data_IF_844562973181
#
_entry.id   IF_844562973181
#
_cell.length_a   1.000
_cell.length_b   1.000
_cell.length_c   1.000
_cell.angle_alpha   90.00
_cell.angle_beta   90.00
_cell.angle_gamma   90.00
#
_symmetry.space_group_name_H-M   'P 1'
#
loop_
_entity.id
_entity.type
_entity.pdbx_description
1 polymer ?
#
# COMPACT_ATOMS: atom_id res chain seq x y z
N UNK A 1 0.51 1.09 -29.27
CA UNK A 1 -0.36 -0.16 -28.55
C UNK A 1 0.83 -0.62 -28.19
N UNK A 2 1.43 -0.81 -26.53
CA UNK A 2 2.62 -1.73 -26.54
C UNK A 2 1.31 -2.26 -25.02
N UNK A 3 1.08 -3.55 -25.97
CA UNK A 3 0.35 -4.55 -24.80
C UNK A 3 1.41 -4.35 -23.48
N UNK A 4 0.03 -4.62 -22.59
CA UNK A 4 1.84 -4.61 -20.94
C UNK A 4 1.40 -6.77 -21.12
N UNK A 5 2.83 -6.67 -20.97
CA UNK A 5 2.84 -8.15 -21.20
C UNK A 5 1.95 -8.90 -20.05
N UNK A 6 1.12 -9.73 -20.44
CA UNK A 6 0.33 -10.45 -19.79
C UNK A 6 1.19 -11.51 -18.82
N UNK A 7 1.50 -11.19 -17.62
CA UNK A 7 2.19 -12.14 -16.67
C UNK A 7 1.28 -13.83 -16.49
N UNK A 8 2.21 -14.37 -17.65
CA UNK A 8 1.65 -16.10 -17.37
C UNK A 8 0.81 -16.67 -16.37
N UNK A 9 -0.54 -16.36 -15.99
CA UNK A 9 -1.42 -17.03 -15.30
C UNK A 9 -0.76 -17.91 -14.62
N UNK A 10 -0.73 -18.52 -13.08
CA UNK A 10 0.24 -19.80 -12.93
C UNK A 10 -0.93 -20.48 -13.47
N UNK A 11 -1.27 -21.23 -14.90
CA UNK A 11 -2.82 -21.61 -15.75
C UNK A 11 -2.89 -23.26 -15.14
N UNK A 12 -1.85 -24.14 -14.45
CA UNK A 12 -2.15 -25.30 -14.20
C UNK A 12 -3.09 -24.73 -12.07
N UNK A 13 -2.87 -24.18 -11.79
CA UNK A 13 -3.67 -24.43 -10.24
C UNK A 13 -5.09 -23.37 -10.67
N UNK A 14 -5.17 -22.77 -10.94
CA UNK A 14 -6.54 -22.23 -11.08
C UNK A 14 -7.21 -22.79 -12.12
N UNK A 15 -6.67 -23.19 -13.43
CA UNK A 15 -7.81 -23.75 -13.74
C UNK A 15 -7.79 -25.45 -13.53
N UNK A 16 -7.39 -25.88 -12.22
CA UNK A 16 -7.61 -26.73 -11.12
C UNK A 16 -8.39 -26.97 -10.77
N UNK A 17 -8.61 -26.26 -9.90
CA UNK A 17 -9.21 -25.15 -9.00
C UNK A 17 -10.62 -24.77 -9.43
N UNK A 18 -10.82 -24.06 -10.37
CA UNK A 18 -11.90 -23.51 -10.90
C UNK A 18 -11.78 -23.23 -12.40
N UNK A 19 -11.75 -24.31 -13.03
CA UNK A 19 -11.30 -24.53 -15.04
C UNK A 19 -12.68 -23.15 -15.31
N UNK A 20 -13.95 -23.48 -15.51
CA UNK A 20 -14.88 -22.58 -15.79
C UNK A 20 -15.45 -21.04 -15.11
N UNK A 21 -14.58 -20.92 -13.88
CA UNK A 21 -15.57 -19.26 -13.07
C UNK A 21 -16.93 -20.34 -12.30
N UNK A 22 -17.17 -21.08 -12.75
CA UNK A 22 -18.74 -21.65 -12.55
C UNK A 22 -18.98 -22.48 -11.31
N UNK A 23 -17.87 -22.70 -10.86
CA UNK A 23 -17.71 -24.30 -10.02
C UNK A 23 -17.04 -23.60 -8.73
N UNK A 24 -17.48 -23.64 -7.47
CA UNK A 24 -17.46 -23.53 -5.98
C UNK A 24 -15.95 -24.31 -5.40
N UNK A 25 -15.01 -23.76 -5.47
CA UNK A 25 -14.09 -25.40 -4.42
C UNK A 25 -14.42 -25.94 -3.67
N UNK A 26 -14.73 -26.85 -3.21
CA UNK A 26 -15.46 -27.95 -2.38
C UNK A 26 -14.14 -28.24 -1.77
N UNK A 27 -13.00 -28.84 -1.70
CA UNK A 27 -11.40 -29.49 -1.07
C UNK A 27 -10.54 -28.50 -1.38
N UNK A 28 -10.07 -27.27 0.07
CA UNK A 28 -9.16 -26.52 0.23
C UNK A 28 -8.82 -26.24 0.95
N UNK A 29 -9.22 -27.26 2.22
CA UNK A 29 -8.47 -27.19 3.69
C UNK A 29 -7.40 -27.85 3.68
N UNK A 30 -7.24 -29.25 2.66
CA UNK A 30 -6.32 -29.97 2.34
C UNK A 30 -5.36 -29.64 2.26
N UNK A 31 -5.30 -28.23 1.04
CA UNK A 31 -4.44 -28.06 0.20
C UNK A 31 -3.63 -27.10 1.53
N UNK A 32 -4.68 -26.37 2.07
CA UNK A 32 -4.01 -24.65 2.88
C UNK A 32 -2.53 -25.93 3.83
N UNK A 33 -3.25 -27.11 4.80
CA UNK A 33 -2.24 -28.00 5.32
C UNK A 33 -0.85 -28.62 5.14
N UNK A 34 -0.87 -28.87 3.51
CA UNK A 34 -0.04 -29.55 2.80
C UNK A 34 0.92 -29.27 3.54
N UNK A 35 2.21 -30.24 4.07
CA UNK A 35 3.84 -29.55 4.57
C UNK A 35 4.27 -28.95 3.86
N UNK A 36 4.45 -29.18 2.32
CA UNK A 36 5.31 -28.11 1.31
C UNK A 36 4.18 -26.94 1.16
N UNK A 37 3.33 -26.26 1.23
CA UNK A 37 2.66 -25.04 1.54
C UNK A 37 2.92 -24.30 2.87
N UNK A 38 2.72 -25.00 3.83
CA UNK A 38 3.14 -24.45 4.91
C UNK A 38 4.90 -24.36 5.13
N UNK A 39 5.55 -24.83 4.76
CA UNK A 39 6.94 -24.71 4.13
C UNK A 39 7.26 -23.30 3.42
N UNK A 40 6.26 -23.32 1.92
CA UNK A 40 5.97 -21.95 1.93
C UNK A 40 5.87 -20.75 2.31
N UNK A 41 4.63 -20.99 3.29
CA UNK A 41 4.18 -19.99 4.06
C UNK A 41 5.19 -19.91 5.32
N UNK A 42 5.88 -20.04 5.80
CA UNK A 42 6.71 -20.30 6.58
C UNK A 42 8.14 -18.94 5.93
N UNK A 43 8.48 -19.43 4.75
CA UNK A 43 9.65 -18.96 4.24
C UNK A 43 9.09 -17.31 3.99
N UNK A 44 8.12 -17.08 3.01
CA UNK A 44 7.13 -15.98 3.37
C UNK A 44 7.10 -15.18 4.67
N UNK A 45 6.74 -15.50 5.64
CA UNK A 45 6.88 -15.23 7.00
C UNK A 45 8.37 -14.62 7.54
N UNK A 46 9.49 -15.52 7.02
CA UNK A 46 10.49 -15.44 7.31
C UNK A 46 11.15 -14.06 6.97
N UNK A 47 11.29 -13.95 5.79
CA UNK A 47 11.61 -12.71 4.71
C UNK A 47 11.16 -11.43 5.24
N UNK A 48 9.41 -11.41 5.49
CA UNK A 48 9.10 -9.87 6.04
C UNK A 48 9.75 -9.51 7.80
N UNK A 49 10.59 -10.77 8.14
CA UNK A 49 11.20 -10.11 9.41
C UNK A 49 10.34 -9.62 10.87
N UNK A 50 9.08 -9.92 11.21
CA UNK A 50 7.99 -8.99 11.87
C UNK A 50 8.40 -9.26 12.83
N UNK A 51 7.84 -8.44 13.76
CA UNK A 51 7.33 -8.29 15.76
C UNK A 51 6.96 -9.63 15.59
N UNK A 52 7.25 -10.75 17.13
CA UNK A 52 6.19 -10.94 17.78
C UNK A 52 5.03 -11.13 18.22
N UNK A 53 4.36 -11.60 18.45
CA UNK A 53 2.62 -11.61 18.65
C UNK A 53 2.26 -11.41 20.01
N UNK A 54 1.53 -11.92 20.69
CA UNK A 54 1.02 -11.59 22.01
C UNK A 54 1.95 -12.67 22.69
N UNK A 55 2.59 -13.63 22.15
CA UNK A 55 2.96 -15.10 23.09
C UNK A 55 4.48 -14.27 22.72
N UNK A 56 4.93 -13.54 22.50
CA UNK A 56 6.14 -12.94 22.44
C UNK A 56 7.24 -13.62 21.42
N UNK A 57 6.88 -14.81 20.72
CA UNK A 57 8.10 -15.12 19.97
C UNK A 57 8.57 -14.55 18.55
N UNK A 58 9.80 -14.86 18.51
CA UNK A 58 10.48 -14.11 17.35
C UNK A 58 10.44 -14.76 15.92
N UNK A 59 10.69 -14.43 15.09
CA UNK A 59 11.02 -15.37 13.58
C UNK A 59 12.25 -16.16 13.78
N UNK A 60 13.22 -15.45 14.54
CA UNK A 60 14.66 -16.31 15.26
C UNK A 60 14.01 -17.45 15.86
N UNK A 61 13.11 -17.26 17.15
CA UNK A 61 13.27 -18.42 18.37
C UNK A 61 11.77 -19.34 17.19
N UNK A 62 11.10 -19.14 16.35
CA UNK A 62 9.99 -20.03 15.46
C UNK A 62 11.03 -21.06 14.71
N UNK A 63 12.34 -20.16 13.70
CA UNK A 63 13.07 -21.04 13.07
C UNK A 63 14.08 -21.67 14.01
N UNK A 64 14.27 -21.92 14.90
CA UNK A 64 14.60 -23.18 16.24
C UNK A 64 13.99 -24.25 16.47
N UNK A 65 12.56 -23.80 16.46
CA UNK A 65 11.71 -24.89 15.97
C UNK A 65 10.95 -25.39 15.07
N UNK A 66 11.66 -24.71 13.61
CA UNK A 66 10.27 -24.90 12.55
C UNK A 66 9.84 -25.92 12.22
N UNK A 67 10.42 -27.01 11.77
CA UNK A 67 9.85 -28.35 11.78
C UNK A 67 8.90 -29.15 12.72
N UNK A 68 9.01 -28.67 14.35
CA UNK A 68 8.01 -28.93 15.09
C UNK A 68 6.62 -28.24 14.86
N UNK A 69 6.71 -26.93 14.78
CA UNK A 69 5.84 -25.80 14.80
C UNK A 69 5.09 -26.20 13.69
N UNK A 70 5.20 -26.23 12.19
CA UNK A 70 5.11 -26.63 11.22
C UNK A 70 4.29 -28.20 11.45
N UNK A 71 4.77 -29.14 11.81
CA UNK A 71 4.13 -30.55 12.04
C UNK A 71 2.86 -30.24 12.60
N UNK A 72 3.17 -29.16 14.09
CA UNK A 72 2.36 -29.02 15.04
C UNK A 72 0.91 -28.27 14.19
N UNK A 73 1.01 -27.35 13.56
CA UNK A 73 -0.02 -27.11 12.45
C UNK A 73 -0.56 -27.41 12.00
N UNK A 74 -0.02 -28.36 11.27
CA UNK A 74 0.11 -29.68 10.06
C UNK A 74 -1.56 -30.16 10.62
N UNK A 75 -1.16 -31.07 11.91
CA UNK A 75 -2.09 -31.70 12.72
C UNK A 75 -2.79 -30.40 13.17
N UNK A 76 -2.71 -29.87 13.81
CA UNK A 76 -4.03 -28.87 14.63
C UNK A 76 -5.25 -28.36 13.28
N UNK A 77 -4.56 -27.92 11.69
CA UNK A 77 -5.15 -28.23 10.55
C UNK A 77 -6.18 -28.81 10.21
N UNK A 78 -5.35 -30.34 10.55
CA UNK A 78 -5.68 -31.54 9.67
C UNK A 78 -6.95 -32.09 10.41
N UNK A 79 -6.77 -31.71 11.78
CA UNK A 79 -7.64 -32.22 12.91
C UNK A 79 -8.96 -31.75 13.62
N UNK A 80 -8.57 -29.89 12.58
CA UNK A 80 -9.65 -29.26 12.60
C UNK A 80 -9.78 -28.34 14.55
N UNK A 81 -8.69 -28.61 14.53
CA UNK A 81 -8.51 -27.91 16.07
C UNK A 81 -7.83 -26.73 16.65
N UNK A 82 -7.17 -26.48 15.21
CA UNK A 82 -6.26 -24.91 15.32
C UNK A 82 -7.20 -24.25 16.47
N UNK A 83 -7.24 -23.17 16.42
CA UNK A 83 -7.27 -21.86 16.70
C UNK A 83 -6.66 -20.92 16.90
N UNK A 84 -6.55 -19.80 16.18
CA UNK A 84 -6.13 -18.26 16.07
C UNK A 84 -5.56 -17.58 17.86
N UNK A 85 -4.70 -16.82 17.59
CA UNK A 85 -4.71 -16.29 19.10
C UNK A 85 -5.09 -14.87 18.83
N UNK A 86 -5.45 -13.78 20.00
CA UNK A 86 -6.07 -12.71 19.34
C UNK A 86 -4.11 -11.79 19.14
N UNK A 87 -4.41 -10.97 17.98
CA UNK A 87 -3.45 -9.90 17.69
C UNK A 87 -3.54 -8.80 18.62
N UNK A 88 -1.63 -8.78 18.75
CA UNK A 88 -1.04 -8.04 19.87
C UNK A 88 -1.23 -6.59 19.00
N UNK A 89 -2.06 -5.73 19.68
CA UNK A 89 -2.35 -4.21 19.29
C UNK A 89 -0.89 -3.50 19.24
N UNK A 90 -0.36 -2.58 18.82
CA UNK A 90 0.65 -1.33 18.89
C UNK A 90 0.30 -0.27 18.20
N UNK A 91 -0.29 0.29 19.22
CA UNK A 91 -0.72 1.83 18.44
C UNK A 91 0.87 2.85 17.66
N UNK A 92 0.13 2.91 16.35
CA UNK A 92 1.51 3.85 15.58
C UNK A 92 0.91 4.74 15.16
N UNK A 93 2.00 5.88 15.08
CA UNK A 93 1.46 7.75 15.23
C UNK A 93 0.70 7.50 13.94
N UNK A 94 -0.63 8.02 13.31
CA UNK A 94 -0.72 8.55 12.23
C UNK A 94 -0.08 9.78 11.92
N UNK A 95 0.46 9.41 10.55
CA UNK A 95 1.47 10.45 9.69
C UNK A 95 1.00 11.35 9.08
N UNK A 96 1.91 12.49 9.87
CA UNK A 96 0.89 13.81 9.51
C UNK A 96 -0.34 14.72 10.30
N UNK A 97 -0.28 13.82 11.52
CA UNK A 97 -1.79 14.04 12.53
C UNK A 97 -0.97 14.00 13.83
N UNK A 98 -0.24 15.10 14.49
CA UNK A 98 -0.34 14.81 15.81
C UNK A 98 -0.86 14.38 17.02
N UNK A 99 -0.90 13.57 17.23
CA UNK A 99 -2.01 13.04 18.64
C UNK A 99 -3.21 12.20 17.91
N UNK A 100 -2.92 11.83 17.05
CA UNK A 100 -3.65 10.55 16.42
C UNK A 100 -2.99 9.52 16.24
N UNK A 101 -3.53 8.21 16.64
CA UNK A 101 -3.02 6.86 16.78
C UNK A 101 -3.67 5.84 15.92
N UNK A 102 -3.39 4.96 15.12
CA UNK A 102 -3.76 3.76 14.36
C UNK A 102 -3.34 2.50 15.02
N UNK A 103 -4.32 1.76 15.62
CA UNK A 103 -3.64 0.17 16.33
C UNK A 103 -3.35 -0.86 15.50
N UNK A 104 -2.02 -1.10 15.11
CA UNK A 104 -1.81 -1.97 14.19
C UNK A 104 -1.61 -3.57 15.00
N UNK A 105 -2.46 -4.32 14.43
CA UNK A 105 -2.73 -5.93 14.95
C UNK A 105 -1.53 -6.77 14.64
N UNK A 106 -0.57 -7.13 15.62
CA UNK A 106 0.44 -8.24 15.47
C UNK A 106 -0.29 -9.79 15.14
N UNK A 107 -0.05 -10.39 14.42
CA UNK A 107 -0.66 -11.60 14.78
C UNK A 107 0.66 -12.47 15.38
N UNK A 108 0.37 -13.88 15.83
CA UNK A 108 1.84 -14.84 16.17
C UNK A 108 2.17 -15.33 14.91
N UNK A 109 3.77 -15.86 15.22
CA UNK A 109 4.28 -15.97 13.78
C UNK A 109 3.52 -17.22 13.82
N UNK A 110 3.07 -18.00 14.53
CA UNK A 110 2.05 -19.48 13.90
C UNK A 110 1.29 -19.19 12.94
N UNK A 111 0.42 -18.02 13.81
CA UNK A 111 -0.92 -17.54 13.06
C UNK A 111 -0.75 -17.05 11.75
N UNK A 112 0.53 -16.05 11.47
CA UNK A 112 1.30 -15.61 10.39
C UNK A 112 1.11 -16.97 9.08
N UNK A 113 1.87 -17.83 9.21
CA UNK A 113 2.41 -19.25 8.84
C UNK A 113 0.72 -19.77 8.16
N UNK A 114 -0.32 -19.90 9.58
CA UNK A 114 -1.04 -20.33 8.80
C UNK A 114 -2.10 -19.07 8.19
N UNK A 115 -2.11 -17.92 8.43
CA UNK A 115 -2.46 -17.09 7.55
C UNK A 115 -2.09 -16.94 5.77
N UNK A 116 -0.70 -17.17 5.76
CA UNK A 116 -0.14 -17.25 4.51
C UNK A 116 -0.35 -18.29 3.91
N UNK A 117 -0.80 -19.37 4.74
CA UNK A 117 -0.98 -20.82 3.91
C UNK A 117 -2.65 -20.69 3.39
N UNK A 118 -3.08 -20.20 3.79
CA UNK A 118 -4.82 -19.77 3.17
C UNK A 118 -4.35 -19.06 2.51
N UNK A 119 -3.59 -18.02 2.55
CA UNK A 119 -3.78 -16.90 1.42
C UNK A 119 -2.60 -17.31 0.32
N UNK A 120 -2.21 -18.25 0.30
CA UNK A 120 -1.59 -19.00 -1.01
C UNK A 120 -2.29 -19.65 -1.39
N UNK A 121 -3.44 -20.44 -1.20
CA UNK A 121 -4.85 -20.92 -1.64
C UNK A 121 -5.85 -20.21 -2.14
N UNK A 122 -6.24 -19.19 -1.45
CA UNK A 122 -6.98 -18.41 -1.50
C UNK A 122 -6.97 -17.45 -2.93
N UNK A 123 -5.57 -16.70 -2.98
CA UNK A 123 -5.23 -15.62 -4.13
C UNK A 123 -5.48 -16.08 -5.39
N UNK A 124 -5.12 -17.33 -5.64
CA UNK A 124 -5.21 -18.05 -7.07
C UNK A 124 -6.78 -18.17 -7.72
N UNK A 125 -7.69 -17.98 -6.77
CA UNK A 125 -8.92 -18.17 -6.61
C UNK A 125 -9.59 -16.35 -6.93
N UNK A 126 -9.09 -16.01 -6.16
CA UNK A 126 -9.83 -14.51 -6.40
C UNK A 126 -9.37 -13.78 -7.27
N UNK A 127 -7.96 -13.84 -7.22
CA UNK A 127 -7.36 -12.79 -8.28
C UNK A 127 -8.02 -12.98 -9.68
N UNK A 128 -8.71 -14.06 -10.03
CA UNK A 128 -9.44 -13.68 -11.78
C UNK A 128 -10.56 -12.91 -11.22
N UNK A 129 -11.11 -12.53 -10.17
CA UNK A 129 -12.59 -12.22 -9.82
C UNK A 129 -12.64 -10.79 -9.53
N UNK A 130 -11.27 -10.37 -9.09
CA UNK A 130 -11.24 -8.59 -8.54
C UNK A 130 -11.08 -8.25 -10.50
N UNK A 131 -11.53 -6.69 -9.88
CA UNK A 131 -12.28 -6.25 -11.44
C UNK A 131 -10.70 -4.66 -11.47
N UNK A 132 -10.34 -4.52 -12.95
CA UNK A 132 -9.65 -3.82 -13.14
C UNK A 132 -9.44 -2.78 -12.58
N UNK A 133 -10.25 -1.96 -12.01
CA UNK A 133 -10.59 -1.14 -11.06
C UNK A 133 -9.66 -1.25 -9.99
N UNK A 134 -9.23 -2.07 -9.74
CA UNK A 134 -8.59 -2.11 -8.22
C UNK A 134 -6.73 -3.01 -8.58
N UNK A 135 -6.39 -1.58 -7.60
CA UNK A 135 -4.65 -2.06 -8.18
C UNK A 135 -3.85 -2.47 -6.26
N UNK A 136 -4.50 -2.21 -5.29
CA UNK A 136 -3.94 -2.35 -4.17
C UNK A 136 -4.00 -3.66 -3.94
N UNK A 137 -2.91 -4.57 -3.09
CA UNK A 137 -2.90 -5.68 -2.89
C UNK A 137 -2.61 -6.77 -3.75
N UNK A 138 -2.49 -6.26 -5.00
CA UNK A 138 -2.44 -7.36 -6.65
C UNK A 138 -1.38 -7.50 -7.11
N UNK A 139 -1.52 -8.77 -7.20
CA UNK A 139 0.43 -8.86 -7.66
C UNK A 139 0.19 -8.26 -9.57
N UNK A 140 1.63 -8.04 -9.70
CA UNK A 140 1.60 -6.72 -10.98
C UNK A 140 0.87 -5.58 -11.06
N UNK A 141 0.22 -4.97 -9.79
CA UNK A 141 -0.41 -4.17 -10.01
C UNK A 141 0.26 -3.12 -9.34
N UNK A 142 0.04 -1.35 -9.37
CA UNK A 142 0.91 -0.91 -8.59
C UNK A 142 0.33 0.67 -8.27
N UNK A 143 0.88 1.13 -7.55
CA UNK A 143 0.42 2.74 -7.26
C UNK A 143 0.78 3.41 -8.65
N UNK A 144 1.83 2.84 -9.21
CA UNK A 144 2.07 3.99 -10.36
C UNK A 144 1.21 3.55 -11.29
N UNK A 145 0.68 2.18 -11.42
CA UNK A 145 -0.42 1.66 -12.65
C UNK A 145 -1.67 2.76 -12.24
N UNK A 146 -2.46 2.52 -10.61
CA UNK A 146 -3.01 3.54 -10.81
C UNK A 146 -3.06 5.05 -10.80
N UNK A 147 -2.13 5.46 -10.82
CA UNK A 147 -1.86 6.65 -11.25
C UNK A 147 -1.83 6.92 -12.40
N UNK A 148 -1.64 6.15 -13.12
CA UNK A 148 -1.39 6.35 -14.50
C UNK A 148 -3.30 6.00 -15.47
N UNK A 149 -3.24 5.18 -14.56
CA UNK A 149 -4.66 5.62 -15.18
C UNK A 149 -5.76 6.31 -15.04
N UNK A 150 -5.71 6.99 -13.73
CA UNK A 150 -6.68 8.22 -13.17
C UNK A 150 -5.66 9.25 -14.15
N UNK A 151 -4.50 9.40 -14.53
CA UNK A 151 -3.91 10.49 -15.37
C UNK A 151 -4.17 10.74 -16.76
N UNK A 152 -4.04 9.04 -17.59
CA UNK A 152 -5.23 8.81 -18.74
C UNK A 152 -6.27 9.12 -19.12
N UNK A 153 -7.17 9.38 -17.86
CA UNK A 153 -8.38 9.69 -17.47
C UNK A 153 -9.08 10.80 -17.59
N UNK A 154 -7.94 12.07 -17.18
CA UNK A 154 -8.06 13.03 -16.92
C UNK A 154 -7.17 14.11 -18.56
N UNK A 155 -6.54 13.12 -19.42
CA UNK A 155 -5.72 14.11 -20.77
C UNK A 155 -7.02 13.41 -21.51
N UNK A 156 -7.89 12.75 -21.36
CA UNK A 156 -9.36 11.64 -21.97
C UNK A 156 -10.29 12.69 -21.48
N UNK A 157 -10.30 13.79 -21.08
CA UNK A 157 -11.73 14.78 -21.16
C UNK A 157 -12.26 14.21 -19.70
N UNK A 158 -11.85 14.20 -18.42
CA UNK A 158 -11.96 14.05 -17.30
C UNK A 158 -11.76 15.10 -16.62
N UNK A 159 -12.54 16.30 -15.81
CA UNK A 159 -12.07 17.36 -15.45
C UNK A 159 -13.06 17.38 -13.93
N UNK A 160 -13.52 16.22 -13.76
CA UNK A 160 -14.21 16.43 -12.30
C UNK A 160 -13.40 15.17 -11.79
N UNK A 161 -13.09 15.59 -9.74
CA UNK A 161 -12.81 14.01 -9.27
C UNK A 161 -13.71 14.25 -7.92
N UNK A 162 -14.06 12.61 -7.76
CA UNK A 162 -14.74 12.02 -6.92
C UNK A 162 -13.76 11.61 -5.79
N UNK A 163 -12.79 12.35 -5.00
CA UNK A 163 -11.93 12.01 -4.05
C UNK A 163 -12.48 11.46 -2.83
N UNK A 164 -12.68 9.97 -2.01
CA UNK A 164 -13.80 10.35 -1.40
C UNK A 164 -12.77 9.00 -0.65
N UNK A 165 -12.44 9.11 0.54
CA UNK A 165 -12.00 8.30 1.69
C UNK A 165 -13.18 7.17 2.70
N UNK A 166 -12.93 5.96 3.14
CA UNK A 166 -13.87 5.21 4.10
C UNK A 166 -13.85 4.98 5.33
N UNK A 167 -14.65 5.84 6.47
CA UNK A 167 -14.59 5.29 7.58
C UNK A 167 -14.09 4.21 8.42
N UNK A 168 -13.12 4.59 8.89
CA UNK A 168 -12.69 2.92 9.53
C UNK A 168 -12.98 1.93 8.73
N UNK A 169 -12.60 1.93 8.04
CA UNK A 169 -12.66 0.46 6.90
C UNK A 169 -11.88 -0.25 7.28
N UNK A 170 -11.20 -0.75 7.76
CA UNK A 170 -10.92 -2.33 8.64
C UNK A 170 -11.17 -2.06 10.14
N UNK A 171 -11.78 -1.50 10.78
CA UNK A 171 -12.73 -1.66 11.78
C UNK A 171 -14.22 -1.80 11.84
N UNK A 172 -14.56 -1.96 10.08
CA UNK A 172 -16.03 -1.63 10.08
C UNK A 172 -16.45 -2.93 9.10
N UNK A 173 -15.44 -3.73 9.09
CA UNK A 173 -15.79 -5.04 8.27
C UNK A 173 -16.43 -6.03 9.03
N UNK A 174 -18.31 -6.22 8.12
CA UNK A 174 -19.26 -7.21 8.74
C UNK A 174 -18.59 -8.46 8.13
N UNK A 175 -18.43 -9.36 9.46
CA UNK A 175 -17.80 -10.77 9.15
C UNK A 175 -18.56 -12.08 8.36
N UNK A 176 -20.20 -11.50 8.35
CA UNK A 176 -20.96 -12.50 7.79
C UNK A 176 -21.14 -11.58 6.51
N UNK A 177 -21.28 -10.83 6.28
CA UNK A 177 -21.25 -10.47 4.72
C UNK A 177 -19.71 -10.72 3.75
N UNK A 178 -18.74 -10.43 4.43
CA UNK A 178 -17.10 -10.85 4.31
C UNK A 178 -17.40 -12.54 3.73
N UNK A 179 -17.99 -13.59 4.82
CA UNK A 179 -18.06 -14.27 4.68
C UNK A 179 -18.69 -15.09 3.56
N UNK A 180 -19.95 -14.47 3.81
CA UNK A 180 -21.16 -14.52 2.43
C UNK A 180 -20.41 -14.72 0.83
N UNK A 181 -19.31 -13.56 0.49
CA UNK A 181 -18.82 -12.84 -0.45
C UNK A 181 -17.89 -13.37 -0.69
N UNK A 182 -17.05 -14.61 0.34
CA UNK A 182 -16.02 -15.90 0.06
C UNK A 182 -16.64 -17.15 0.06
N UNK A 183 -17.50 -17.52 0.33
CA UNK A 183 -18.94 -18.41 0.04
C UNK A 183 -18.78 -18.55 -1.67
N UNK A 184 -19.16 -17.30 -2.08
CA UNK A 184 -19.73 -17.38 -3.26
C UNK A 184 -18.68 -18.37 -4.48
N UNK A 185 -17.13 -18.39 -3.91
CA UNK A 185 -16.19 -19.02 -4.86
C UNK A 185 -15.92 -20.39 -4.24
N UNK A 186 -15.61 -20.29 -2.59
CA UNK A 186 -15.22 -21.65 -1.95
C UNK A 186 -16.59 -21.83 -0.96
N UNK A 187 -16.49 -23.19 -1.06
CA UNK A 187 -17.75 -24.01 -0.29
C UNK A 187 -16.79 -24.91 0.84
N UNK A 188 -15.78 -24.91 0.85
CA UNK A 188 -15.10 -25.41 1.70
C UNK A 188 -15.47 -24.94 3.31
N UNK A 189 -16.40 -25.72 4.22
CA UNK A 189 -16.71 -24.62 5.57
C UNK A 189 -15.77 -25.31 6.21
N UNK A 190 -14.60 -25.69 6.42
CA UNK A 190 -13.55 -25.68 7.21
C UNK A 190 -12.92 -24.03 7.05
N UNK A 191 -12.66 -24.08 5.62
CA UNK A 191 -11.77 -22.85 5.36
C UNK A 191 -12.61 -21.32 5.07
N UNK A 192 -13.93 -21.62 5.56
CA UNK A 192 -15.20 -20.52 5.77
C UNK A 192 -14.95 -20.54 7.70
N UNK A 193 -14.78 -21.56 8.26
CA UNK A 193 -14.52 -21.65 10.28
C UNK A 193 -13.91 -20.57 10.08
N UNK A 194 -12.70 -21.10 9.41
CA UNK A 194 -10.76 -20.93 9.97
C UNK A 194 -10.79 -19.47 9.20
N UNK A 195 -11.69 -19.10 8.43
CA UNK A 195 -11.28 -17.65 8.04
C UNK A 195 -12.40 -16.61 9.42
N UNK A 196 -13.24 -17.44 9.80
CA UNK A 196 -14.13 -16.32 11.03
C UNK A 196 -13.65 -16.75 11.96
N UNK A 197 -12.78 -17.98 12.43
CA UNK A 197 -12.08 -17.66 13.59
C UNK A 197 -11.15 -16.58 13.74
N UNK A 198 -10.40 -16.58 12.68
CA UNK A 198 -9.02 -15.49 12.83
C UNK A 198 -9.90 -14.21 12.51
N UNK A 199 -11.12 -13.75 12.09
CA UNK A 199 -11.72 -12.59 12.61
C UNK A 199 -12.21 -12.31 13.95
N UNK A 200 -12.62 -13.07 14.30
CA UNK A 200 -13.25 -13.30 15.37
C UNK A 200 -11.92 -13.23 16.47
N UNK A 201 -10.85 -13.86 16.50
CA UNK A 201 -9.66 -13.89 17.36
C UNK A 201 -9.50 -12.32 18.41
N UNK A 202 -9.57 -11.91 18.00
CA UNK A 202 -10.05 -10.14 18.76
C UNK A 202 -8.32 -10.11 18.96
N UNK A 203 -8.04 -9.18 19.77
CA UNK A 203 -7.01 -8.47 20.49
C UNK A 203 -6.39 -7.83 21.30
N UNK A 204 -5.06 -7.66 21.96
CA UNK A 204 -4.72 -7.55 22.97
C UNK A 204 -3.63 -6.55 23.08
N UNK A 205 -4.08 -5.74 24.12
CA UNK A 205 -3.34 -4.30 24.75
C UNK A 205 -2.46 -4.51 25.91
N UNK A 206 -1.20 -4.80 25.89
CA UNK A 206 -0.72 -5.21 27.18
C UNK A 206 -1.57 -6.61 27.76
N UNK A 207 -2.23 -6.24 28.65
CA UNK A 207 -2.87 -8.03 29.61
C UNK A 207 -4.88 -7.73 28.77
N UNK A 208 -4.87 -6.54 28.39
CA UNK A 208 -6.10 -6.30 28.10
C UNK A 208 -6.77 -6.92 26.75
N UNK A 209 -7.89 -8.11 27.03
CA UNK A 209 -8.27 -8.40 25.88
C UNK A 209 -9.45 -8.17 25.12
N UNK A 210 -9.77 -7.42 24.09
CA UNK A 210 -10.71 -7.04 23.22
C UNK A 210 -11.64 -8.18 22.09
N UNK A 211 -12.58 -8.95 22.67
CA UNK A 211 -13.14 -9.38 21.28
C UNK A 211 -13.72 -8.69 19.79
N UNK A 212 -13.54 -9.23 19.17
CA UNK A 212 -13.71 -8.43 17.83
C UNK A 212 -15.18 -9.38 17.02
N UNK A 213 -16.16 -8.44 17.12
CA UNK A 213 -17.48 -8.97 16.56
C UNK A 213 -17.31 -8.56 14.75
N UNK A 214 -16.72 -7.22 14.97
CA UNK A 214 -16.69 -6.69 13.65
C UNK A 214 -14.92 -6.19 13.27
N UNK A 215 -14.48 -6.27 11.96
CA UNK A 215 -13.75 -5.39 11.60
C UNK A 215 -12.41 -6.60 11.28
N UNK A 216 -11.76 -5.98 10.46
CA UNK A 216 -10.68 -7.12 10.10
C UNK A 216 -9.09 -6.68 11.09
N UNK A 217 -7.85 -7.22 11.48
CA UNK A 217 -6.84 -6.64 12.42
C UNK A 217 -5.97 -6.14 10.80
N UNK A 218 -5.51 -4.81 11.25
CA UNK A 218 -4.79 -4.11 10.49
C UNK A 218 -3.68 -4.98 10.50
N UNK A 219 -2.97 -5.60 9.91
CA UNK A 219 -1.40 -6.09 9.82
C UNK A 219 -1.29 -7.81 9.57
N UNK A 220 -3.11 -7.98 9.68
CA UNK A 220 -2.60 -9.90 9.70
C UNK A 220 -2.69 -9.99 8.01
N UNK A 221 -2.01 -11.32 7.95
CA UNK A 221 -1.54 -11.38 6.16
C UNK A 221 -2.53 -11.69 5.29
N UNK A 222 -3.73 -12.19 5.91
CA UNK A 222 -4.95 -12.54 5.05
C UNK A 222 -5.68 -11.34 4.58
N UNK A 223 -5.73 -10.30 5.73
CA UNK A 223 -6.30 -9.29 5.65
C UNK A 223 -6.83 -8.07 4.55
N UNK A 224 -5.65 -7.97 3.77
CA UNK A 224 -5.11 -7.61 2.31
C UNK A 224 -6.36 -8.11 1.33
N UNK A 225 -5.97 -9.29 1.22
CA UNK A 225 -7.27 -10.13 0.41
C UNK A 225 -8.67 -10.05 1.03
N UNK A 226 -9.27 -10.16 1.53
CA UNK A 226 -10.59 -10.35 2.54
C UNK A 226 -10.97 -8.36 2.08
N UNK A 227 -9.86 -7.57 2.43
CA UNK A 227 -10.18 -6.40 1.99
C UNK A 227 -10.68 -6.08 0.47
N UNK A 228 -10.14 -7.30 -0.85
CA UNK A 228 -10.49 -6.93 -1.72
C UNK A 228 -11.44 -7.44 -2.32
N UNK A 229 -11.96 -8.88 -1.29
CA UNK A 229 -12.85 -9.38 -1.93
C UNK A 229 -14.61 -8.62 -1.20
N UNK A 230 -14.04 -8.08 -0.57
CA UNK A 230 -15.25 -6.91 0.21
C UNK A 230 -16.07 -6.32 -0.79
N UNK A 231 -14.41 -5.35 -1.58
CA UNK A 231 -14.57 -4.17 -2.32
C UNK A 231 -14.83 -4.38 -3.74
N UNK A 232 -14.45 -6.07 -4.02
CA UNK A 232 -15.16 -5.99 -5.29
C UNK A 232 -16.30 -5.96 -5.88
N UNK A 233 -17.94 -5.99 -5.19
CA UNK A 233 -18.81 -5.72 -5.59
C UNK A 233 -19.25 -4.37 -5.74
N UNK A 234 -18.15 -3.49 -4.99
CA UNK A 234 -18.58 -2.03 -5.41
C UNK A 234 -17.95 -1.58 -6.64
N UNK A 235 -16.78 -2.37 -7.01
CA UNK A 235 -15.38 -1.96 -7.67
C UNK A 235 -16.58 -2.10 -9.46
N UNK A 236 -17.46 -3.16 -9.00
CA UNK A 236 -18.12 -4.23 -10.75
C UNK A 236 -19.18 -3.17 -11.08
N UNK A 237 -19.93 -3.16 -9.60
CA UNK A 237 -21.18 -2.09 -9.98
C UNK A 237 -20.68 -0.79 -10.13
N UNK A 238 -19.93 0.39 -9.77
CA UNK A 238 -19.47 1.93 -9.53
C UNK A 238 -19.06 0.75 -11.47
N UNK A 239 -18.24 0.39 -12.48
CA UNK A 239 -17.96 0.48 -13.71
C UNK A 239 -19.11 -0.01 -14.15
N UNK A 240 -19.67 -1.16 -13.88
CA UNK A 240 -20.65 -1.72 -14.67
C UNK A 240 -22.00 -0.53 -14.98
N UNK A 241 -22.04 0.53 -13.90
CA UNK A 241 -23.01 2.01 -14.48
C UNK A 241 -22.19 2.81 -15.32
N UNK A 242 -20.77 2.54 -15.78
CA UNK A 242 -20.08 3.48 -16.46
C UNK A 242 -19.50 4.30 -15.63
N UNK A 243 -19.24 4.42 -14.74
CA UNK A 243 -18.15 5.04 -14.08
C UNK A 243 -16.56 4.89 -14.03
N UNK A 244 -15.74 5.46 -14.00
CA UNK A 244 -14.34 5.88 -14.31
C UNK A 244 -13.84 5.26 -13.17
N UNK A 245 -13.50 4.48 -12.30
CA UNK A 245 -13.40 4.04 -10.34
C UNK A 245 -11.74 3.79 -10.90
N UNK A 246 -10.94 4.45 -10.06
CA UNK A 246 -9.28 3.59 -9.79
C UNK A 246 -9.41 3.52 -8.34
N UNK A 247 -8.83 2.31 -8.05
CA UNK A 247 -9.13 2.11 -6.21
C UNK A 247 -7.81 1.11 -5.97
N UNK A 248 -7.09 2.00 -4.89
CA UNK A 248 -5.97 1.13 -4.15
C UNK A 248 -6.15 0.59 -2.51
N UNK A 249 -6.47 0.04 -2.48
CA UNK A 249 -7.43 -0.65 -0.99
C UNK A 249 -8.28 0.02 -1.23
N UNK A 250 -8.40 0.94 0.37
CA UNK A 250 -9.58 1.39 0.72
C UNK A 250 -9.21 3.00 0.13
N UNK A 251 -8.89 3.34 -0.39
CA UNK A 251 -8.00 4.90 -0.91
C UNK A 251 -8.74 4.75 -2.91
N UNK A 252 -9.81 5.81 -3.26
CA UNK A 252 -9.94 5.52 -4.56
C UNK A 252 -10.88 6.90 -5.35
N UNK A 253 -10.69 6.87 -6.36
CA UNK A 253 -11.09 7.65 -7.06
C UNK A 253 -12.10 7.82 -8.13
N UNK A 254 -13.16 8.62 -8.55
CA UNK A 254 -13.67 8.12 -9.86
C UNK A 254 -13.37 9.70 -10.55
N UNK A 255 -13.25 9.36 -11.88
CA UNK A 255 -12.80 10.53 -12.73
C UNK A 255 -14.46 10.79 -13.42
N UNK A 256 -14.78 11.97 -13.96
CA UNK A 256 -15.79 12.31 -14.22
C UNK A 256 -15.40 13.75 -15.84
N UNK A 257 -16.48 13.68 -16.40
CA UNK A 257 -16.24 14.86 -17.45
C UNK A 257 -16.79 16.06 -16.58
N UNK A 258 -18.63 16.20 -15.85
CA UNK A 258 -18.75 16.96 -15.60
C UNK A 258 -19.18 16.97 -13.81
N UNK A 259 -19.51 17.72 -13.29
CA UNK A 259 -19.87 18.16 -11.90
C UNK A 259 -21.43 17.24 -11.68
N UNK A 260 -22.53 16.99 -12.46
CA UNK A 260 -23.54 16.30 -12.65
C UNK A 260 -23.32 14.95 -12.39
N UNK A 261 -22.28 14.31 -13.50
CA UNK A 261 -21.51 13.41 -12.92
C UNK A 261 -21.16 12.83 -12.09
N UNK A 262 -20.17 13.61 -11.80
CA UNK A 262 -19.26 13.09 -10.21
C UNK A 262 -20.28 13.37 -9.33
N UNK A 263 -21.45 14.04 -9.14
CA UNK A 263 -22.74 14.08 -7.85
C UNK A 263 -23.54 12.57 -8.06
N UNK A 264 -24.02 12.42 -9.29
CA UNK A 264 -24.57 10.63 -9.71
C UNK A 264 -23.40 9.43 -8.72
N UNK A 265 -22.66 9.63 -8.75
CA UNK A 265 -21.56 8.61 -8.89
C UNK A 265 -20.79 8.51 -7.34
N UNK A 266 -21.05 10.01 -6.93
CA UNK A 266 -20.81 9.74 -5.01
C UNK A 266 -22.36 8.90 -4.77
N UNK A 267 -23.17 9.97 -4.77
CA UNK A 267 -24.46 8.82 -4.72
C UNK A 267 -24.70 7.46 -4.99
N UNK A 268 -24.56 6.86 -5.95
CA UNK A 268 -24.07 6.16 -6.04
C UNK A 268 -23.34 4.82 -5.67
N UNK A 269 -22.02 5.30 -5.33
CA UNK A 269 -20.64 4.99 -4.34
C UNK A 269 -21.21 4.71 -3.21
N UNK A 270 -22.22 5.45 -2.50
CA UNK A 270 -22.63 5.51 -1.37
C UNK A 270 -23.54 4.32 -0.99
N UNK A 271 -24.54 4.92 -1.95
CA UNK A 271 -25.21 3.11 -1.78
C UNK A 271 -25.06 2.19 -1.83
N UNK A 272 -24.38 1.81 -3.04
CA UNK A 272 -23.31 0.72 -2.74
C UNK A 272 -22.37 0.09 -1.36
N UNK A 273 -21.83 1.13 -0.86
CA UNK A 273 -20.68 0.71 0.22
C UNK A 273 -21.43 0.31 1.10
N UNK A 274 -22.77 1.37 1.62
CA UNK A 274 -23.78 0.92 2.28
C UNK A 274 -24.51 -0.37 1.99
N UNK A 275 -24.49 -0.85 1.79
CA UNK A 275 -24.94 -2.01 1.22
C UNK A 275 -24.12 -3.45 1.78
N UNK A 276 -22.58 -3.40 1.49
CA UNK A 276 -21.69 -3.72 1.65
C UNK A 276 -21.43 -3.57 3.24
N UNK A 277 -22.34 -2.12 4.10
CA UNK A 277 -21.78 -2.11 5.78
C UNK A 277 -20.60 -1.12 5.82
N UNK A 278 -20.37 -0.45 4.60
CA UNK A 278 -18.94 0.27 4.98
C UNK A 278 -19.74 1.79 4.36
N UNK A 279 -19.09 2.83 5.07
CA UNK A 279 -19.43 4.49 4.93
C UNK A 279 -18.26 5.45 4.82
N UNK A 280 -18.44 6.15 4.25
CA UNK A 280 -17.95 7.08 3.73
C UNK A 280 -17.66 7.91 4.66
N UNK A 281 -16.21 8.55 4.29
CA UNK A 281 -16.08 9.27 5.50
C UNK A 281 -16.47 10.78 5.37
N UNK A 282 -17.19 11.44 6.13
CA UNK A 282 -17.68 12.90 5.94
C UNK A 282 -17.27 13.97 5.66
N UNK A 283 -16.17 13.95 5.96
CA UNK A 283 -15.45 15.37 5.81
C UNK A 283 -14.39 15.22 5.01
N UNK A 284 -13.66 13.78 4.53
CA UNK A 284 -12.97 13.68 3.86
C UNK A 284 -13.81 13.56 2.23
N UNK A 285 -14.46 13.48 1.98
CA UNK A 285 -15.18 12.70 0.86
C UNK A 285 -15.56 14.37 0.13
N UNK A 286 -14.91 14.46 -1.25
CA UNK A 286 -15.11 15.78 -1.89
C UNK A 286 -15.36 15.74 -3.62
N UNK A 287 -16.29 16.25 -4.18
CA UNK A 287 -15.61 16.96 -5.30
C UNK A 287 -15.11 17.81 -5.80
N UNK A 288 -14.40 17.78 -6.70
CA UNK A 288 -12.92 18.44 -7.09
C UNK A 288 -12.85 18.89 -8.16
N UNK A 289 -13.11 19.76 -9.11
CA UNK A 289 -12.31 20.26 -10.55
C UNK A 289 -11.12 20.24 -10.86
N UNK A 290 -10.37 19.22 -11.45
CA UNK A 290 -8.89 19.20 -11.43
C UNK A 290 -8.06 20.14 -11.59
N UNK A 291 -8.42 21.51 -11.96
CA UNK A 291 -7.89 22.96 -12.01
C UNK A 291 -7.10 23.09 -10.44
N UNK A 292 -8.01 22.51 -9.32
CA UNK A 292 -8.18 23.03 -8.14
C UNK A 292 -6.89 21.92 -7.50
N UNK A 293 -6.64 20.71 -7.81
CA UNK A 293 -5.66 19.53 -7.27
C UNK A 293 -6.72 18.65 -6.92
N UNK A 294 -6.44 17.61 -6.48
CA UNK A 294 -6.42 16.53 -5.71
C UNK A 294 -5.42 15.97 -5.10
N UNK A 295 -5.54 14.59 -4.04
CA UNK A 295 -4.40 14.03 -3.68
C UNK A 295 -4.64 12.24 -3.80
N UNK A 296 -4.10 11.86 -4.69
CA UNK A 296 -4.33 10.32 -4.57
C UNK A 296 -2.92 9.54 -4.42
N UNK A 297 -2.50 8.40 -3.62
CA UNK A 297 -2.19 8.03 -3.66
C UNK A 297 -0.64 8.89 -2.86
N UNK A 298 -0.59 9.53 -2.38
CA UNK A 298 0.20 10.72 -1.86
C UNK A 298 1.14 11.48 -3.15
N UNK A 299 0.59 11.17 -4.02
CA UNK A 299 0.74 12.70 -5.24
C UNK A 299 -0.71 13.67 -4.79
N UNK A 300 -0.08 14.78 -5.27
CA UNK A 300 -1.08 16.43 -5.62
C UNK A 300 -0.86 15.88 -6.75
N UNK A 301 -2.33 15.97 -7.47
CA UNK A 301 -2.18 16.10 -9.14
C UNK A 301 -3.30 17.08 -9.67
N UNK A 302 -2.61 18.03 -9.98
CA UNK A 302 -3.13 19.64 -10.69
C UNK A 302 -2.74 19.54 -12.22
N UNK A 303 -4.58 20.29 -12.95
CA UNK A 303 -4.55 20.78 -14.27
C UNK A 303 -4.20 22.61 -13.94
N UNK A 304 -3.13 23.18 -15.20
CA UNK A 304 -3.30 24.83 -15.14
C UNK A 304 -1.86 24.55 -14.98
N UNK A 305 -1.58 26.25 -15.56
CA UNK A 305 -0.23 27.16 -15.85
C UNK A 305 1.05 27.25 -14.99
N UNK A 306 0.53 26.67 -13.12
CA UNK A 306 1.92 26.67 -12.47
C UNK A 306 1.74 26.15 -11.32
N UNK A 307 3.32 25.32 -11.36
CA UNK A 307 3.62 24.54 -10.25
C UNK A 307 3.40 25.65 -9.05
N UNK A 308 2.93 25.32 -7.69
CA UNK A 308 2.66 26.33 -6.50
C UNK A 308 4.05 26.73 -6.33
N UNK A 309 5.03 26.09 -6.52
CA UNK A 309 6.54 26.46 -5.75
C UNK A 309 7.50 27.61 -6.86
N UNK A 310 6.95 28.18 -7.78
CA UNK A 310 7.73 29.38 -8.64
C UNK A 310 7.10 30.38 -8.73
N UNK A 311 8.15 31.61 -8.21
CA UNK A 311 7.93 32.62 -8.33
C UNK A 311 7.19 33.17 -9.53
N UNK A 312 6.27 33.96 -9.86
CA UNK A 312 5.57 34.86 -11.21
C UNK A 312 6.64 34.77 -11.88
N UNK A 313 7.54 35.30 -11.78
CA UNK A 313 8.80 36.09 -13.00
C UNK A 313 9.96 35.13 -13.23
N UNK A 314 9.39 33.79 -13.33
CA UNK A 314 10.71 32.72 -14.08
C UNK A 314 9.40 31.92 -15.02
N UNK A 315 9.03 32.45 -15.74
CA UNK A 315 8.10 31.77 -16.62
C UNK A 315 8.54 32.03 -17.96
N UNK A 316 8.97 30.72 -18.76
CA UNK A 316 8.76 30.89 -19.91
C UNK A 316 7.62 31.10 -20.70
N UNK A 317 7.23 31.69 -21.42
CA UNK A 317 5.88 31.88 -22.19
C UNK A 317 5.96 30.24 -23.24
N UNK A 318 5.34 29.58 -22.92
CA UNK A 318 5.07 27.99 -23.82
C UNK A 318 4.58 27.03 -22.80
N UNK A 319 4.27 27.40 -21.41
CA UNK A 319 3.27 26.21 -21.22
C UNK A 319 1.81 26.66 -21.41
N UNK A 320 1.24 24.95 -22.44
CA UNK A 320 0.06 24.87 -22.88
C UNK A 320 -0.75 24.82 -21.71
N UNK A 321 -1.84 25.92 -21.57
CA UNK A 321 -2.97 26.22 -21.04
C UNK A 321 -3.87 24.68 -20.97
N UNK A 322 -3.74 24.25 -19.39
CA UNK A 322 -4.31 22.95 -19.34
C UNK A 322 -3.57 21.36 -19.40
N UNK A 323 -1.98 21.92 -19.25
CA UNK A 323 -1.04 20.89 -18.71
C UNK A 323 -1.72 20.35 -17.51
N UNK A 324 -1.64 18.69 -16.88
CA UNK A 324 -1.76 18.36 -16.03
C UNK A 324 0.09 17.99 -15.54
N UNK A 325 0.11 18.32 -14.20
CA UNK A 325 1.04 18.23 -13.14
C UNK A 325 1.14 17.15 -11.87
N UNK A 326 1.65 16.92 -11.19
CA UNK A 326 1.86 15.93 -10.46
C UNK A 326 3.27 15.67 -9.98
N UNK A 327 2.89 16.25 -8.54
CA UNK A 327 3.85 16.76 -7.38
C UNK A 327 3.61 15.47 -6.24
N UNK A 328 5.18 15.08 -5.34
CA UNK A 328 4.56 14.84 -4.04
C UNK A 328 3.79 15.67 -3.15
N UNK A 329 2.67 15.20 -2.38
CA UNK A 329 2.18 15.77 -1.46
C UNK A 329 2.87 16.95 -0.42
N UNK A 330 2.46 17.92 -0.05
CA UNK A 330 3.45 18.48 1.11
C UNK A 330 3.43 17.40 2.70
N UNK A 331 2.76 16.51 2.95
CA UNK A 331 3.21 16.05 4.08
C UNK A 331 4.12 14.59 4.16
N UNK A 332 4.25 14.26 2.47
CA UNK A 332 5.17 13.49 2.00
C UNK A 332 6.86 14.02 1.99
N UNK A 333 6.75 15.21 1.69
CA UNK A 333 7.88 15.96 1.52
C UNK A 333 8.17 15.89 3.20
N UNK A 334 7.34 16.49 3.79
CA UNK A 334 7.93 16.92 5.43
C UNK A 334 8.22 15.38 6.11
N UNK A 335 7.43 14.38 5.88
CA UNK A 335 7.95 12.93 6.49
C UNK A 335 9.49 12.67 6.36
N UNK A 336 9.43 12.95 4.41
CA UNK A 336 11.42 12.45 4.63
C UNK A 336 12.04 13.96 5.01
N UNK A 337 11.70 14.75 5.14
CA UNK A 337 12.58 15.90 5.55
C UNK A 337 12.64 15.94 7.40
N UNK A 338 11.81 15.28 8.00
CA UNK A 338 11.75 14.97 9.35
C UNK A 338 12.31 13.73 9.89
N UNK A 339 12.71 12.91 8.79
CA UNK A 339 13.35 11.47 8.88
C UNK A 339 14.93 11.71 8.76
N UNK A 340 15.21 12.85 7.87
CA UNK A 340 16.84 13.38 7.42
C UNK A 340 17.12 13.99 8.89
N UNK A 341 15.96 15.28 9.39
CA UNK A 341 16.12 15.49 10.40
C UNK A 341 16.92 14.61 11.76
N UNK A 342 16.33 13.83 12.26
CA UNK A 342 16.06 12.53 12.94
C UNK A 342 17.49 12.11 13.11
N UNK A 343 17.79 11.80 11.76
CA UNK A 343 19.10 10.93 11.96
C UNK A 343 20.65 11.88 11.69
N UNK A 344 19.89 13.03 11.08
CA UNK A 344 21.10 14.15 11.11
C UNK A 344 21.81 14.90 12.22
N UNK A 345 20.84 14.85 13.60
CA UNK A 345 20.85 15.35 14.96
C UNK A 345 22.64 15.53 14.80
N UNK A 346 22.88 17.13 15.55
CA UNK A 346 24.38 16.61 16.10
C UNK A 346 25.17 15.71 17.12
N UNK A 347 23.97 15.27 17.70
CA UNK A 347 23.99 14.56 18.83
C UNK A 347 24.00 13.05 18.51
N UNK A 348 23.87 12.53 16.89
CA UNK A 348 23.76 11.22 16.57
C UNK A 348 25.07 11.00 16.58
N UNK A 349 25.88 9.54 17.27
CA UNK A 349 27.15 9.02 17.32
C UNK A 349 26.99 8.47 16.10
N UNK A 350 26.66 8.54 14.80
CA UNK A 350 27.58 8.13 13.74
C UNK A 350 27.99 9.13 12.73
N UNK A 351 29.35 8.08 11.95
CA UNK A 351 30.22 8.98 11.08
C UNK A 351 29.60 9.08 10.10
N UNK A 352 29.90 10.01 9.22
CA UNK A 352 29.34 10.70 7.91
C UNK A 352 28.69 9.20 6.79
N UNK A 353 29.69 8.32 6.96
CA UNK A 353 29.26 6.63 6.15
C UNK A 353 28.20 6.17 6.84
N UNK A 354 28.80 6.47 8.31
CA UNK A 354 27.47 4.92 8.86
C UNK A 354 26.18 5.61 8.44
N UNK A 355 26.01 7.18 8.85
CA UNK A 355 24.60 8.24 8.30
C UNK A 355 24.35 8.33 6.79
N UNK A 356 25.35 7.41 5.94
CA UNK A 356 24.89 7.89 4.12
C UNK A 356 24.13 6.57 4.51
N UNK A 357 24.83 5.13 4.90
CA UNK A 357 24.36 3.86 4.79
C UNK A 357 22.68 3.87 5.14
N UNK A 358 22.78 4.70 6.63
CA UNK A 358 21.05 4.82 6.79
C UNK A 358 20.16 5.63 6.24
N UNK A 359 20.23 6.71 5.88
CA UNK A 359 19.61 7.25 4.97
C UNK A 359 19.56 7.06 3.66
N UNK A 360 20.40 6.23 2.94
CA UNK A 360 20.75 6.12 1.43
C UNK A 360 19.28 4.71 1.39
N UNK A 361 18.39 4.15 2.22
CA UNK A 361 17.30 3.06 1.88
C UNK A 361 16.18 4.04 1.65
N UNK A 362 15.90 5.34 2.44
CA UNK A 362 14.59 5.95 2.66
C UNK A 362 15.18 7.02 1.45
N UNK A 363 16.21 7.58 0.97
CA UNK A 363 15.74 8.62 -0.11
C UNK A 363 15.88 8.00 -1.01
N UNK A 364 16.60 6.49 -1.52
CA UNK A 364 16.15 5.48 -2.63
C UNK A 364 14.99 5.11 -3.05
N UNK A 365 14.02 4.94 -1.80
CA UNK A 365 12.71 4.74 -1.78
C UNK A 365 12.03 5.42 -2.37
N UNK A 366 11.93 6.75 -1.54
CA UNK A 366 11.09 8.04 -1.40
C UNK A 366 11.36 9.17 -3.35
N UNK A 367 12.85 8.64 -3.58
CA UNK A 367 13.28 9.54 -4.52
C UNK A 367 12.55 8.50 -5.77
N UNK A 368 12.62 7.26 -5.90
CA UNK A 368 12.57 6.27 -7.02
C UNK A 368 10.84 6.28 -6.97
N UNK A 369 10.45 6.18 -5.94
CA UNK A 369 8.82 6.23 -6.25
C UNK A 369 8.47 7.62 -6.89
N UNK A 370 8.95 8.93 -6.44
CA UNK A 370 8.17 10.13 -6.96
C UNK A 370 8.88 10.66 -8.24
N UNK A 371 10.09 9.92 -9.07
CA UNK A 371 10.89 10.25 -10.14
C UNK A 371 9.84 10.80 -11.12
N UNK A 372 8.94 10.06 -11.39
CA UNK A 372 8.23 10.14 -12.70
C UNK A 372 7.66 11.43 -12.62
N UNK A 373 7.39 12.16 -11.61
CA UNK A 373 6.63 13.30 -11.23
C UNK A 373 7.17 14.37 -11.56
N UNK A 374 6.57 15.87 -11.65
CA UNK A 374 7.48 17.19 -11.52
C UNK A 374 8.33 17.79 -10.78
N UNK A 375 9.25 16.70 -9.92
CA UNK A 375 10.29 17.23 -9.14
C UNK A 375 11.63 17.45 -9.24
N UNK A 376 12.30 17.58 -10.51
CA UNK A 376 13.74 18.29 -10.51
C UNK A 376 14.20 19.31 -9.82
N UNK A 377 13.19 20.51 -10.14
CA UNK A 377 14.06 21.41 -8.91
C UNK A 377 13.78 21.23 -7.33
N UNK A 378 12.42 20.30 -7.03
CA UNK A 378 12.58 19.91 -5.64
C UNK A 378 13.44 19.08 -4.95
N UNK A 379 13.76 18.06 -6.05
CA UNK A 379 14.53 17.30 -5.48
C UNK A 379 16.07 17.82 -5.55
N UNK A 380 16.80 18.94 -6.78
CA UNK A 380 17.47 19.77 -6.42
C UNK A 380 17.83 20.36 -5.28
N UNK A 381 16.80 20.90 -5.02
CA UNK A 381 16.75 21.87 -3.31
C UNK A 381 16.43 20.79 -2.09
N UNK A 382 16.30 19.43 -2.33
CA UNK A 382 16.23 18.36 -1.13
C UNK A 382 17.97 17.95 -1.32
N UNK A 383 18.61 17.74 -2.20
CA UNK A 383 19.76 17.53 -2.06
C UNK A 383 20.68 18.34 -1.79
N UNK A 384 20.72 19.40 -2.06
CA UNK A 384 21.73 20.60 -1.57
C UNK A 384 21.13 20.99 0.15
N UNK A 385 19.83 20.43 0.39
CA UNK A 385 19.73 20.65 1.59
C UNK A 385 20.14 19.51 2.40
N UNK A 386 19.75 18.04 1.83
CA UNK A 386 20.55 16.94 2.68
C UNK A 386 22.26 17.03 2.92
N UNK A 387 22.76 17.67 1.84
CA UNK A 387 24.35 17.81 1.88
C UNK A 387 24.28 19.33 2.74
N UNK A 388 23.42 19.80 3.60
CA UNK A 388 24.03 20.70 4.24
C UNK A 388 23.39 19.91 5.29
N UNK A 389 22.55 19.14 5.61
CA UNK A 389 22.14 18.22 6.47
C UNK A 389 23.43 17.72 7.44
N UNK A 390 24.58 16.92 6.26
CA UNK A 390 25.99 16.30 6.54
C UNK A 390 26.74 17.04 6.90
N UNK A 391 27.06 18.29 6.44
CA UNK A 391 28.08 19.44 7.02
C UNK A 391 27.50 19.78 8.69
N UNK A 392 26.42 20.00 8.71
CA UNK A 392 26.03 20.57 9.96
C UNK A 392 26.45 19.23 11.20
N UNK A 393 25.98 17.79 10.82
CA UNK A 393 25.70 16.91 11.66
C UNK A 393 28.07 16.90 11.65
N UNK A 394 28.38 16.84 10.72
CA UNK A 394 30.19 16.48 10.89
C UNK A 394 31.14 17.74 11.74
N UNK A 395 30.30 18.78 11.02
CA UNK A 395 31.23 20.19 11.49
C UNK A 395 30.62 20.60 12.46
N UNK A 396 29.13 20.37 13.22
CA UNK A 396 28.74 20.62 14.11
C UNK A 396 28.08 22.11 14.46
N UNK A 397 28.36 22.77 12.85
CA UNK A 397 27.74 24.45 12.57
C UNK A 397 26.59 24.36 11.47
N UNK A 398 25.92 24.74 11.32
CA UNK A 398 24.90 25.11 10.61
C UNK A 398 25.28 25.50 9.09
N UNK A 399 26.49 26.73 9.06
CA UNK A 399 26.97 27.39 8.19
C UNK A 399 27.64 26.44 6.63
N UNK A 400 28.22 26.57 5.55
CA UNK A 400 28.53 26.21 4.19
C UNK A 400 30.03 25.77 4.93
N UNK A 401 29.86 25.02 5.90
CA UNK A 401 32.12 24.87 6.57
C UNK A 401 31.89 23.46 6.34
N UNK A 402 31.71 22.79 5.19
CA UNK A 402 32.03 21.31 4.51
C UNK A 402 32.19 21.24 3.44
N UNK A 403 32.16 22.59 2.57
CA UNK A 403 32.03 22.62 0.77
C UNK A 403 33.40 22.07 0.46
N UNK A 404 34.43 22.53 1.35
CA UNK A 404 36.02 22.11 0.91
C UNK A 404 36.63 20.92 1.93
N UNK A 405 36.12 20.48 3.10
CA UNK A 405 36.56 19.28 3.65
C UNK A 405 35.71 18.21 3.12
N UNK A 406 34.78 18.24 2.98
CA UNK A 406 33.70 17.43 2.39
C UNK A 406 33.15 17.72 1.20
N UNK A 407 33.30 17.42 0.26
CA UNK A 407 32.85 18.38 -0.72
C UNK A 407 31.50 17.08 -1.46
N UNK A 408 30.99 17.75 -2.40
CA UNK A 408 29.77 16.56 -2.78
C UNK A 408 30.29 15.69 -3.91
N UNK A 409 31.44 15.52 -4.09
CA UNK A 409 31.99 14.43 -4.75
C UNK A 409 32.40 13.38 -4.00
N UNK A 410 32.66 13.90 -2.85
CA UNK A 410 33.12 13.12 -2.32
C UNK A 410 31.59 12.05 -1.43
N UNK A 411 30.86 13.08 -1.08
CA UNK A 411 29.60 12.19 -0.65
C UNK A 411 28.84 11.39 -1.48
N UNK A 412 28.96 11.78 -2.81
CA UNK A 412 28.22 11.54 -3.92
C UNK A 412 28.97 9.83 -4.53
N UNK A 413 30.16 10.37 -5.04
CA UNK A 413 31.39 9.61 -5.45
C UNK A 413 31.95 8.21 -4.06
N UNK A 414 32.39 8.72 -3.09
CA UNK A 414 33.27 7.43 -2.86
C UNK A 414 31.92 7.21 -1.90
N UNK A 415 31.41 8.12 -0.79
CA UNK A 415 30.87 7.49 0.23
C UNK A 415 28.98 7.25 -0.25
N UNK A 416 28.94 7.30 -1.55
CA UNK A 416 27.81 6.31 -1.95
C UNK A 416 26.38 7.04 -1.67
N UNK A 417 26.80 8.56 -1.38
CA UNK A 417 24.98 9.29 -0.99
C UNK A 417 24.52 9.40 -2.11
N UNK A 418 22.88 8.95 -2.34
CA UNK A 418 21.80 9.05 -2.86
C UNK A 418 21.78 10.58 -3.60
N UNK A 419 22.02 10.22 -4.55
CA UNK A 419 21.19 11.61 -5.39
C UNK A 419 20.04 11.51 -5.93
N UNK A 420 18.88 12.23 -5.45
CA UNK A 420 17.36 11.98 -5.95
C UNK A 420 17.71 13.10 -7.54
N UNK A 421 17.97 14.03 -8.07
CA UNK A 421 18.51 14.17 -9.23
C UNK A 421 18.63 12.98 -10.28
N UNK A 422 20.07 12.36 -9.70
CA UNK A 422 20.09 11.04 -10.61
C UNK A 422 19.02 9.99 -10.50
N UNK A 423 18.31 9.89 -9.99
CA UNK A 423 17.06 9.01 -9.82
C UNK A 423 16.44 9.52 -11.14
N UNK A 424 16.02 10.55 -12.16
CA UNK A 424 15.16 10.96 -12.72
C UNK A 424 15.38 10.09 -13.56
N UNK A 425 14.57 9.51 -14.85
CA UNK A 425 14.78 8.45 -15.69
C UNK A 425 15.65 10.08 -17.10
N UNK A 426 16.57 9.84 -17.63
CA UNK A 426 16.88 10.50 -19.04
C UNK A 426 15.91 10.46 -19.78
N UNK A 427 16.00 11.73 -21.01
CA UNK A 427 14.63 11.65 -21.55
C UNK A 427 15.50 11.02 -23.00
N UNK A 428 15.99 10.17 -22.93
CA UNK A 428 16.13 9.61 -24.10
C UNK A 428 16.26 7.24 -23.75
N UNK A 429 15.82 7.33 -22.43
CA UNK A 429 15.74 6.44 -21.55
C UNK A 429 14.15 6.32 -21.37
N UNK A 430 12.93 7.35 -21.94
CA UNK A 430 11.89 7.36 -21.99
C UNK A 430 11.05 6.96 -22.94
N UNK A 431 11.82 7.03 -23.99
CA UNK A 431 11.59 6.62 -25.44
C UNK A 431 11.40 5.69 -25.83
N UNK A 432 12.40 4.54 -25.45
CA UNK A 432 12.31 3.45 -25.74
C UNK A 432 11.69 2.35 -25.06
N UNK A 433 11.14 2.78 -23.64
CA UNK A 433 9.98 2.00 -23.25
C UNK A 433 8.26 2.37 -23.69
N UNK A 434 8.12 3.05 -24.61
CA UNK A 434 7.35 3.43 -25.25
C UNK A 434 7.29 2.60 -27.05
N UNK A 435 7.95 2.14 -27.39
CA UNK A 435 8.60 1.55 -28.48
C UNK A 435 8.12 -0.53 -27.77
#
# INVERSE_FOLDING_TARGET
>A
MSEIPEHPRPRRLAHWINPTGARKVHSLIDKVYQKKNLEMAWEKVRANKGAGGVDGQSVADFELQRDEQLDRLHRELRDDVYRPQPVKQVPIPKAGKPGEWRNLGIPTIFDRVCQQALLNRLEPIFEPEFDDASFGYRRGRSPHGALRKVWKEIEGGSQWIVDADLRDYFGSVQHDKLLALVARQVADGRVLRLIGAMLKAGSCEGRHYTSSEQGTPQGAVVSPLLSNILLTPFDREMRGRGYRLTRFADDWVVTCETARQAKEALVAARHILSALGVELHPQKTRIVHVRYGFEFLGYKIKQGAKPLHLPASKIRSGVRNGALYAYPRDRSIQRLMDQVRRLTRRKVPLTTVELIRELNPTLAGWGRYYRRAHVRRLFHRLDAWIVRRLWSHRFKRWRNVGWKRLPESLLYGEYGLVNLIGLIPSIAASRSAST
#
